data_IF_175448080294
#
_entry.id   IF_175448080294
#
_cell.length_a   1.000
_cell.length_b   1.000
_cell.length_c   1.000
_cell.angle_alpha   90.00
_cell.angle_beta   90.00
_cell.angle_gamma   90.00
#
_symmetry.space_group_name_H-M   'P 1'
#
loop_
_entity.id
_entity.type
_entity.pdbx_description
1 polymer ?
#
# COMPACT_ATOMS: atom_id res chain seq x y z
N UNK A 1 22.74 10.58 -3.04
CA UNK A 1 23.59 9.63 -4.16
C UNK A 1 25.33 9.18 -3.44
N UNK A 2 25.55 9.29 -1.87
CA UNK A 2 26.31 8.90 -1.72
C UNK A 2 26.97 7.33 -1.57
N UNK A 3 25.70 6.79 -1.84
CA UNK A 3 26.51 5.25 -2.24
C UNK A 3 26.79 4.79 -3.55
N UNK A 4 26.11 5.77 -4.22
CA UNK A 4 26.21 5.35 -5.95
C UNK A 4 27.90 5.67 -6.35
N UNK A 5 28.10 6.42 -5.93
CA UNK A 5 29.65 6.39 -5.91
C UNK A 5 30.66 5.21 -5.32
N UNK A 6 29.73 4.14 -4.32
CA UNK A 6 31.13 3.15 -3.80
C UNK A 6 31.33 2.10 -4.44
N UNK A 7 30.18 1.69 -5.74
CA UNK A 7 30.00 0.64 -6.24
C UNK A 7 30.24 0.69 -7.84
N UNK A 8 31.46 0.75 -8.25
CA UNK A 8 32.43 0.59 -9.35
C UNK A 8 31.32 -0.42 -10.72
N UNK A 9 30.93 0.30 -11.85
CA UNK A 9 29.67 -0.70 -12.43
C UNK A 9 27.78 -0.64 -11.98
N UNK A 10 27.42 -0.69 -11.13
CA UNK A 10 26.23 -0.26 -10.66
C UNK A 10 25.23 0.59 -11.28
N UNK A 11 25.78 1.44 -11.85
CA UNK A 11 25.06 2.47 -13.02
C UNK A 11 24.48 1.64 -14.82
N UNK A 12 25.92 1.04 -14.78
CA UNK A 12 25.93 0.20 -16.44
C UNK A 12 25.17 -0.97 -15.93
N UNK A 13 24.60 -1.42 -14.83
CA UNK A 13 23.92 -2.58 -14.56
C UNK A 13 22.58 -2.23 -14.47
N UNK A 14 22.34 -0.92 -13.84
CA UNK A 14 20.72 0.01 -13.26
C UNK A 14 20.65 0.01 -14.71
N UNK A 15 21.03 0.80 -15.95
CA UNK A 15 20.50 0.89 -17.16
C UNK A 15 19.99 -0.26 -17.97
N UNK A 16 20.97 -0.63 -17.97
CA UNK A 16 20.75 -2.62 -18.33
C UNK A 16 19.20 -3.29 -18.07
N UNK A 17 18.79 -3.41 -16.34
CA UNK A 17 17.79 -3.85 -15.85
C UNK A 17 16.56 -2.62 -15.92
N UNK A 18 16.89 -1.31 -15.98
CA UNK A 18 15.74 -0.33 -17.16
C UNK A 18 15.27 -0.93 -18.20
N UNK A 19 16.23 -0.72 -19.18
CA UNK A 19 16.00 -0.80 -20.19
C UNK A 19 15.03 -2.50 -20.77
N UNK A 20 15.73 -3.58 -19.98
CA UNK A 20 14.74 -4.47 -19.86
C UNK A 20 13.32 -4.63 -19.47
N UNK A 21 13.18 -4.02 -18.12
CA UNK A 21 11.84 -3.85 -17.75
C UNK A 21 11.40 -2.75 -18.97
N UNK A 22 11.72 -1.68 -19.69
CA UNK A 22 10.84 -0.69 -20.03
C UNK A 22 10.54 -1.73 -21.60
N UNK A 23 11.57 -2.47 -22.22
CA UNK A 23 10.81 -3.37 -22.75
C UNK A 23 9.57 -4.42 -22.33
N UNK A 24 10.19 -4.93 -21.46
CA UNK A 24 8.86 -5.90 -20.70
C UNK A 24 7.81 -4.87 -20.86
N UNK A 25 7.62 -3.77 -20.07
CA UNK A 25 6.51 -2.71 -19.33
C UNK A 25 5.62 -2.19 -21.08
N UNK A 26 6.63 -2.15 -21.95
CA UNK A 26 5.75 -1.76 -23.53
C UNK A 26 5.06 -3.24 -24.44
N UNK A 27 5.43 -4.44 -23.89
CA UNK A 27 5.34 -5.67 -24.62
C UNK A 27 4.21 -6.11 -23.36
N UNK A 28 4.01 -5.51 -22.00
CA UNK A 28 2.48 -5.27 -21.18
C UNK A 28 0.82 -4.71 -21.42
N UNK A 29 2.22 -3.52 -22.15
CA UNK A 29 1.40 -2.43 -22.63
C UNK A 29 0.65 -3.18 -24.10
N UNK A 30 1.23 -3.66 -25.09
CA UNK A 30 0.91 -4.20 -26.16
C UNK A 30 -0.50 -5.44 -25.55
N UNK A 31 -0.38 -6.05 -24.39
CA UNK A 31 -0.90 -6.38 -24.16
C UNK A 31 -2.41 -6.71 -23.69
N UNK A 32 -2.93 -5.56 -24.06
CA UNK A 32 -4.62 -4.77 -24.26
C UNK A 32 -5.29 -5.57 -22.97
N UNK A 33 -4.61 -5.25 -21.81
CA UNK A 33 -5.54 -5.41 -20.86
C UNK A 33 -5.29 -3.78 -19.88
N UNK A 34 -7.52 -4.00 -19.72
CA UNK A 34 -8.12 -2.88 -19.16
C UNK A 34 -7.54 -2.78 -17.64
N UNK A 35 -7.28 -1.15 -17.43
CA UNK A 35 -6.75 -0.88 -15.79
C UNK A 35 -7.41 -1.30 -14.96
N UNK A 36 -6.77 -2.26 -14.19
CA UNK A 36 -7.54 -2.63 -13.45
C UNK A 36 -7.11 -1.60 -12.05
N UNK A 37 -8.31 -1.77 -10.70
CA UNK A 37 -8.50 -1.24 -9.41
C UNK A 37 -7.57 -2.47 -8.70
N UNK A 38 -6.70 -1.71 -8.08
CA UNK A 38 -5.26 -2.20 -7.21
C UNK A 38 -5.81 -2.23 -5.65
N UNK A 39 -6.31 -1.12 -5.61
CA UNK A 39 -6.67 -1.12 -3.60
C UNK A 39 -7.90 -0.31 -3.88
N UNK A 40 -9.34 -0.46 -3.38
CA UNK A 40 -10.92 0.25 -3.36
C UNK A 40 -10.51 0.32 -1.59
N UNK A 41 -10.02 2.12 -1.35
CA UNK A 41 -10.34 2.75 -0.34
C UNK A 41 -9.34 2.04 0.73
N UNK A 42 -7.65 1.64 0.45
CA UNK A 42 -6.78 0.77 1.27
C UNK A 42 -7.06 -0.41 1.48
N UNK A 43 -8.03 -1.62 0.82
CA UNK A 43 -8.23 -2.81 0.61
C UNK A 43 -7.56 -3.09 -0.83
N UNK A 44 -7.24 -4.28 -0.56
CA UNK A 44 -6.81 -4.96 -1.78
C UNK A 44 -7.91 -5.70 -2.28
N UNK A 45 -7.96 -5.21 -4.05
CA UNK A 45 -9.17 -5.65 -4.18
C UNK A 45 -9.12 -7.26 -4.70
N UNK A 46 -9.81 -7.80 -5.00
CA UNK A 46 -10.02 -9.01 -5.05
C UNK A 46 -9.68 -9.08 -7.01
N UNK A 47 -10.23 -8.67 -7.67
CA UNK A 47 -10.00 -8.18 -9.18
C UNK A 47 -8.47 -7.47 -9.57
N UNK A 48 -7.27 -7.59 -8.17
CA UNK A 48 -6.21 -6.83 -8.75
C UNK A 48 -5.34 -7.58 -9.50
N UNK A 49 -4.34 -7.20 -9.88
CA UNK A 49 -3.77 -7.68 -11.07
C UNK A 49 -2.58 -9.01 -10.39
N UNK A 50 -2.23 -8.88 -9.17
CA UNK A 50 -1.32 -10.15 -8.79
C UNK A 50 -2.00 -11.30 -9.26
N UNK A 51 -1.06 -12.34 -9.79
CA UNK A 51 0.15 -12.53 -9.44
C UNK A 51 0.99 -11.37 -10.38
N UNK A 52 0.19 -10.81 -11.63
CA UNK A 52 0.74 -10.15 -12.76
C UNK A 52 0.93 -8.89 -12.16
N UNK A 53 2.16 -8.08 -12.90
CA UNK A 53 2.61 -6.74 -11.98
C UNK A 53 1.77 -5.44 -12.33
N UNK A 54 1.15 -4.69 -10.92
CA UNK A 54 1.11 -3.21 -11.10
C UNK A 54 1.18 -2.48 -12.37
N UNK A 55 0.61 -1.75 -13.11
CA UNK A 55 0.98 -0.64 -14.11
C UNK A 55 0.55 0.12 -13.87
N UNK A 56 1.27 1.18 -14.24
CA UNK A 56 1.41 3.14 -14.10
C UNK A 56 0.04 3.43 -14.48
N UNK A 57 -1.08 2.90 -15.48
CA UNK A 57 -2.49 3.10 -15.75
C UNK A 57 -3.41 2.44 -14.98
N UNK A 58 -2.96 1.60 -13.95
CA UNK A 58 -3.79 1.00 -12.92
C UNK A 58 -4.13 1.97 -12.07
N UNK A 59 -5.54 1.52 -11.34
CA UNK A 59 -6.08 2.49 -10.68
C UNK A 59 -5.98 2.18 -9.08
N UNK A 60 -6.61 3.17 -7.64
CA UNK A 60 -7.26 2.85 -6.62
C UNK A 60 -8.05 4.02 -6.50
N UNK A 61 -9.05 3.43 -6.06
CA UNK A 61 -10.05 4.41 -5.47
C UNK A 61 -9.54 4.55 -3.84
N UNK A 62 -9.65 5.88 -3.84
CA UNK A 62 -9.23 6.64 -2.46
C UNK A 62 -9.63 7.88 -2.13
N UNK A 63 -10.25 7.70 -0.70
CA UNK A 63 -11.01 8.86 0.11
C UNK A 63 -9.95 10.12 0.23
N UNK A 64 -10.32 10.67 -0.07
CA UNK A 64 -9.67 12.05 0.44
C UNK A 64 -10.33 13.12 0.98
N UNK A 65 -9.81 13.44 2.48
CA UNK A 65 -10.58 14.28 3.45
C UNK A 65 -10.20 16.05 3.04
N UNK A 66 -11.04 16.54 3.59
CA UNK A 66 -10.54 17.83 3.41
C UNK A 66 -10.08 18.88 5.10
N UNK A 67 -9.98 19.43 5.09
CA UNK A 67 -9.51 20.29 6.41
C UNK A 67 -10.77 20.13 7.44
N UNK A 68 -12.09 20.26 6.78
CA UNK A 68 -13.20 20.71 7.36
C UNK A 68 -14.00 18.80 7.68
N UNK A 69 -12.70 17.98 7.98
CA UNK A 69 -13.77 16.58 8.13
C UNK A 69 -14.32 16.06 6.92
N UNK A 70 -14.54 17.02 6.07
CA UNK A 70 -15.84 16.21 4.83
C UNK A 70 -14.45 15.41 3.65
N UNK A 71 -15.16 14.13 3.01
CA UNK A 71 -14.83 13.59 2.24
C UNK A 71 -15.25 13.41 0.85
N UNK A 72 -14.19 12.85 0.25
CA UNK A 72 -14.58 12.81 -1.51
C UNK A 72 -13.91 11.38 -1.86
N UNK A 73 -14.42 10.22 -2.30
CA UNK A 73 -13.69 9.35 -3.31
C UNK A 73 -13.13 9.55 -4.62
N UNK A 74 -11.98 9.73 -5.35
CA UNK A 74 -11.28 9.49 -5.94
C UNK A 74 -10.96 8.47 -7.10
N UNK A 75 -11.05 8.15 -7.75
CA UNK A 75 -10.54 6.95 -8.95
C UNK A 75 -8.77 7.77 -9.14
N UNK A 76 -7.92 7.17 -8.52
CA UNK A 76 -6.41 7.80 -8.67
C UNK A 76 -5.60 6.81 -9.58
N UNK A 77 -4.91 7.25 -11.08
CA UNK A 77 -3.49 6.19 -11.11
C UNK A 77 -2.79 6.43 -10.72
N UNK A 78 -1.87 5.49 -10.74
CA UNK A 78 -0.52 4.98 -10.02
C UNK A 78 0.64 6.39 -10.51
N UNK A 79 0.52 6.66 -12.00
CA UNK A 79 1.30 7.38 -12.72
C UNK A 79 1.27 8.93 -12.09
N UNK A 80 -0.12 8.99 -11.33
CA UNK A 80 -0.54 10.22 -10.96
C UNK A 80 0.52 10.73 -9.88
N UNK A 81 1.07 12.27 -9.75
CA UNK A 81 1.92 12.60 -8.77
C UNK A 81 0.98 13.51 -7.59
N UNK A 82 1.78 13.83 -6.75
CA UNK A 82 0.94 14.02 -5.34
C UNK A 82 -0.10 15.33 -6.26
N UNK A 83 1.02 16.32 -6.75
CA UNK A 83 0.63 17.64 -7.52
C UNK A 83 -0.50 17.20 -8.35
N UNK A 84 -0.66 16.47 -8.98
CA UNK A 84 -2.01 15.88 -9.98
C UNK A 84 -3.16 15.95 -9.55
N UNK A 85 -3.05 14.79 -8.05
CA UNK A 85 -3.96 13.91 -7.26
C UNK A 85 -4.77 15.51 -6.39
N UNK A 86 -4.06 16.64 -6.20
CA UNK A 86 -4.27 17.77 -5.21
C UNK A 86 -5.16 18.75 -6.23
N UNK A 87 -4.70 18.60 -7.62
CA UNK A 87 -5.38 19.76 -8.64
C UNK A 87 -6.65 18.36 -9.11
N UNK A 88 -7.10 17.45 -9.16
CA UNK A 88 -8.03 16.41 -9.38
C UNK A 88 -8.90 16.89 -8.56
N UNK A 89 -8.61 16.76 -7.08
CA UNK A 89 -9.69 17.01 -5.94
C UNK A 89 -10.21 18.50 -6.10
N UNK A 90 -9.30 19.17 -6.00
CA UNK A 90 -9.72 20.29 -6.34
C UNK A 90 -11.25 21.31 -7.13
N UNK A 91 -10.68 20.16 -8.72
CA UNK A 91 -11.83 20.46 -9.29
C UNK A 91 -12.99 19.62 -8.60
N UNK A 92 -12.64 18.11 -8.34
CA UNK A 92 -14.11 17.69 -7.62
C UNK A 92 -14.57 18.77 -6.58
N UNK A 93 -13.64 19.08 -5.86
CA UNK A 93 -14.58 19.24 -4.36
C UNK A 93 -15.17 21.12 -4.51
N UNK A 94 -14.40 21.97 -6.06
CA UNK A 94 -14.68 23.71 -5.97
C UNK A 94 -14.05 24.39 -4.68
N UNK A 95 -12.96 23.30 -3.91
CA UNK A 95 -12.46 23.63 -3.24
C UNK A 95 -10.93 24.98 -3.39
N UNK A 96 -10.96 26.08 -2.91
CA UNK A 96 -9.79 26.95 -3.17
C UNK A 96 -9.27 27.47 -4.22
N UNK A 97 -8.91 28.94 -4.09
CA UNK A 97 -8.76 29.65 -5.21
C UNK A 97 -8.15 29.02 -5.81
N UNK A 98 -7.88 29.92 -7.20
CA UNK A 98 -6.77 29.53 -8.43
C UNK A 98 -5.31 30.16 -8.02
N UNK A 99 -5.12 30.52 -7.16
CA UNK A 99 -3.48 30.85 -6.68
C UNK A 99 -3.12 29.78 -5.83
N UNK A 100 -4.01 28.92 -5.17
CA UNK A 100 -3.48 28.20 -3.78
C UNK A 100 -2.98 27.19 -3.77
N UNK A 101 -2.01 26.75 -3.31
CA UNK A 101 -1.28 25.30 -3.48
C UNK A 101 -1.61 24.36 -2.52
N UNK A 102 -2.83 23.49 -2.32
CA UNK A 102 -2.80 22.52 -1.53
C UNK A 102 -1.41 21.65 -1.02
N UNK A 103 -1.48 20.64 -0.24
CA UNK A 103 -0.58 20.13 -0.17
C UNK A 103 -1.71 18.36 0.22
N UNK A 104 -0.64 17.54 -0.31
CA UNK A 104 -0.95 16.14 -0.10
C UNK A 104 -0.75 15.76 1.01
N UNK A 105 -1.57 15.23 1.92
CA UNK A 105 -1.06 14.91 3.24
C UNK A 105 -1.66 13.03 3.67
N UNK A 106 -0.78 12.62 4.25
CA UNK A 106 -1.13 11.23 4.70
C UNK A 106 -1.42 11.85 6.42
N UNK A 107 -2.54 11.46 6.65
CA UNK A 107 -2.83 11.55 8.35
C UNK A 107 -3.36 9.87 8.90
N UNK A 108 -2.35 9.71 9.33
CA UNK A 108 -2.26 8.14 10.27
C UNK A 108 -3.34 7.99 11.35
N UNK A 109 -3.49 6.83 11.55
CA UNK A 109 -4.66 6.52 12.92
C UNK A 109 -3.89 6.80 14.40
N UNK A 110 -2.87 7.15 14.55
CA UNK A 110 -2.06 7.64 15.18
C UNK A 110 -1.94 8.80 15.57
N UNK A 111 -2.44 9.84 14.45
CA UNK A 111 -2.27 11.34 14.39
C UNK A 111 -0.59 11.77 13.69
N UNK A 112 0.03 11.08 13.28
CA UNK A 112 1.45 11.59 12.84
C UNK A 112 0.27 11.61 11.12
N UNK A 113 1.59 13.13 11.03
CA UNK A 113 1.02 13.58 9.55
C UNK A 113 2.22 13.63 8.57
N UNK A 114 2.14 13.03 7.23
CA UNK A 114 3.09 12.82 6.53
C UNK A 114 2.89 13.49 5.14
N UNK A 115 3.69 14.52 4.81
CA UNK A 115 3.39 15.50 3.61
C UNK A 115 4.15 14.68 2.52
N UNK A 116 3.19 14.36 1.33
CA UNK A 116 4.36 14.21 -0.13
C UNK A 116 4.89 15.05 -0.57
N UNK A 117 5.74 14.81 -1.29
CA UNK A 117 6.42 15.65 -2.27
C UNK A 117 5.61 16.13 -3.52
N UNK A 118 5.16 17.22 -3.98
CA UNK A 118 4.54 17.44 -5.29
C UNK A 118 5.06 16.55 -6.26
N UNK A 119 6.20 15.50 -6.43
CA UNK A 119 6.63 14.96 -7.49
C UNK A 119 6.48 13.08 -6.95
N UNK A 120 5.99 12.56 -5.60
CA UNK A 120 5.67 12.01 -5.68
C UNK A 120 4.25 11.13 -6.58
N UNK A 121 4.69 9.97 -6.59
CA UNK A 121 3.79 9.49 -8.26
C UNK A 121 3.79 7.87 -7.04
N UNK A 122 2.49 6.77 -7.40
CA UNK A 122 2.42 5.66 -6.47
C UNK A 122 1.96 5.78 -4.86
N UNK A 123 1.30 7.04 -4.66
CA UNK A 123 1.00 7.50 -3.33
C UNK A 123 -0.25 6.62 -3.06
N UNK A 124 -1.30 6.47 -3.41
CA UNK A 124 -2.05 5.30 -3.27
C UNK A 124 -1.43 4.32 -2.11
N UNK A 125 -0.55 3.33 -2.78
CA UNK A 125 0.22 1.95 -2.08
C UNK A 125 1.22 2.56 -0.91
N UNK A 126 1.54 3.65 -0.82
CA UNK A 126 2.04 4.14 0.02
C UNK A 126 1.61 4.36 1.32
N UNK A 127 0.64 4.75 1.63
CA UNK A 127 -0.07 4.56 3.02
C UNK A 127 0.05 3.69 3.45
N UNK A 128 0.13 4.19 4.84
CA UNK A 128 -0.10 3.11 6.02
C UNK A 128 -1.92 2.08 5.76
N UNK A 129 -2.14 1.56 6.51
CA UNK A 129 -2.87 0.16 6.61
C UNK A 129 -4.24 1.27 6.43
N UNK A 130 -4.36 1.99 8.04
CA UNK A 130 -5.16 2.76 8.25
C UNK A 130 -5.00 4.22 7.83
N UNK A 131 -4.70 4.33 7.24
CA UNK A 131 -3.94 5.82 7.19
C UNK A 131 -5.25 6.31 5.48
N UNK A 132 -4.70 8.02 6.21
CA UNK A 132 -6.40 8.43 5.12
C UNK A 132 -5.17 9.46 4.29
N UNK A 133 -5.79 10.44 3.69
CA UNK A 133 -4.89 10.97 2.47
C UNK A 133 -5.88 12.29 2.75
N UNK A 134 -5.32 14.03 3.11
CA UNK A 134 -5.85 15.02 3.11
C UNK A 134 -5.29 15.83 2.03
N UNK A 135 -6.15 16.90 1.32
CA UNK A 135 -5.53 18.31 0.67
C UNK A 135 -6.12 18.66 1.78
N UNK A 136 -4.63 19.95 2.45
CA UNK A 136 -4.83 20.92 3.31
C UNK A 136 -3.77 22.08 2.52
N UNK A 137 -4.14 23.29 3.29
CA UNK A 137 -2.91 24.28 3.12
C UNK A 137 -2.01 23.38 4.30
N UNK A 138 -0.47 24.75 3.83
CA UNK A 138 0.47 24.17 4.48
C UNK A 138 0.12 24.48 6.07
N UNK A 139 -0.82 26.17 6.19
CA UNK A 139 -1.09 25.85 7.84
C UNK A 139 -1.75 25.42 8.21
N UNK A 140 -2.64 24.89 7.65
CA UNK A 140 -3.89 23.83 8.21
C UNK A 140 -3.57 22.14 8.52
N UNK A 141 -1.94 22.08 8.40
CA UNK A 141 -1.65 20.50 8.33
C UNK A 141 -1.56 20.03 9.61
N UNK A 142 -1.04 21.43 10.70
CA UNK A 142 -0.74 20.80 12.28
C UNK A 142 -2.19 20.59 12.97
N UNK A 143 -3.22 21.21 12.06
CA UNK A 143 -4.99 20.47 12.69
C UNK A 143 -5.12 19.62 12.34
N UNK A 144 -5.33 18.88 11.38
CA UNK A 144 -5.34 17.82 10.90
C UNK A 144 -5.45 16.65 11.59
N UNK A 145 -6.54 16.15 11.76
CA UNK A 145 -6.88 14.53 12.74
C UNK A 145 -7.44 13.31 12.39
N UNK A 146 -6.91 12.56 12.97
CA UNK A 146 -7.10 11.04 12.13
C UNK A 146 -9.28 11.18 12.50
N UNK A 147 -9.58 10.18 11.07
CA UNK A 147 -11.07 10.21 11.33
C UNK A 147 -11.39 8.83 12.04
N UNK A 148 -12.65 8.56 12.87
CA UNK A 148 -13.04 7.96 13.58
C UNK A 148 -13.26 6.12 13.13
N UNK A 149 -13.15 6.39 11.77
CA UNK A 149 -12.91 5.15 11.11
C UNK A 149 -11.23 4.37 10.70
N UNK A 150 -10.41 5.08 11.24
CA UNK A 150 -9.25 4.72 11.13
C UNK A 150 -8.28 4.09 12.17
N UNK A 151 -9.73 4.34 13.33
CA UNK A 151 -9.40 3.45 14.18
C UNK A 151 -9.51 1.66 14.61
N UNK A 152 -10.00 1.17 13.83
CA UNK A 152 -9.95 0.05 13.34
C UNK A 152 -10.96 -0.54 14.03
N UNK A 153 -11.23 -2.16 14.29
CA UNK A 153 -12.14 -2.71 14.58
C UNK A 153 -12.39 -2.23 16.40
N UNK A 154 -13.89 -2.26 16.80
CA UNK A 154 -13.83 -2.08 18.09
C UNK A 154 -14.46 -3.51 19.07
N UNK A 155 -14.38 -3.53 19.98
CA UNK A 155 -14.34 -5.08 21.12
C UNK A 155 -16.03 -5.78 21.03
N UNK A 156 -16.64 -4.44 20.75
CA UNK A 156 -18.36 -4.91 20.81
C UNK A 156 -18.66 -5.35 19.31
N UNK A 157 -18.43 -5.24 18.40
CA UNK A 157 -18.54 -5.62 16.87
C UNK A 157 -17.71 -6.45 16.48
N UNK A 158 -16.66 -6.60 17.22
CA UNK A 158 -15.75 -8.11 16.79
C UNK A 158 -16.16 -9.30 16.58
N UNK A 159 -15.78 -9.49 15.61
CA UNK A 159 -16.54 -11.26 15.43
C UNK A 159 -15.51 -12.21 14.73
N UNK A 160 -14.56 -13.24 15.53
CA UNK A 160 -13.56 -13.69 14.94
C UNK A 160 -13.61 -14.76 14.26
N UNK A 161 -13.43 -14.52 13.05
CA UNK A 161 -13.68 -16.24 12.30
C UNK A 161 -12.81 -16.93 12.14
N UNK A 162 -11.35 -17.04 12.83
CA UNK A 162 -10.48 -17.31 12.45
C UNK A 162 -10.75 -18.78 13.41
N UNK A 163 -11.67 -19.15 14.18
CA UNK A 163 -11.55 -20.31 15.05
C UNK A 163 -12.30 -20.99 13.79
N UNK A 164 -13.52 -20.84 13.22
CA UNK A 164 -13.93 -21.24 12.16
C UNK A 164 -13.08 -22.45 11.02
N UNK A 165 -12.39 -21.34 10.76
CA UNK A 165 -11.16 -22.21 9.54
C UNK A 165 -10.12 -22.79 10.21
N UNK A 166 -9.41 -23.85 9.57
CA UNK A 166 -8.11 -24.42 9.46
C UNK A 166 -7.03 -24.23 9.55
N UNK A 167 -6.59 -24.13 10.02
CA UNK A 167 -5.07 -23.84 10.38
C UNK A 167 -4.28 -23.78 9.21
N UNK A 168 -4.62 -24.88 8.19
CA UNK A 168 -3.89 -25.23 7.07
C UNK A 168 -4.21 -24.84 6.56
N UNK A 169 -5.57 -24.44 6.16
CA UNK A 169 -6.56 -23.80 4.84
C UNK A 169 -5.48 -22.00 5.18
N UNK A 170 -5.85 -21.74 6.18
CA UNK A 170 -5.29 -19.74 6.63
C UNK A 170 -3.88 -19.79 6.21
N UNK A 171 -3.01 -20.54 6.69
CA UNK A 171 -1.61 -21.00 6.11
C UNK A 171 -1.55 -21.12 4.66
N UNK A 172 -2.47 -21.88 3.94
CA UNK A 172 -2.50 -22.16 2.21
C UNK A 172 -3.17 -20.29 1.90
N UNK A 173 -3.94 -20.18 2.30
CA UNK A 173 -4.50 -18.59 1.63
C UNK A 173 -3.62 -17.49 1.75
N UNK A 174 -2.91 -17.29 3.09
CA UNK A 174 -1.88 -16.54 3.20
C UNK A 174 -0.59 -16.90 2.36
N UNK A 175 0.09 -17.76 2.10
CA UNK A 175 1.19 -18.51 1.20
C UNK A 175 0.90 -17.72 -0.48
N UNK A 176 -0.62 -18.55 -0.73
CA UNK A 176 -0.72 -18.04 -1.78
C UNK A 176 -0.74 -16.49 -2.33
N UNK A 177 -1.83 -15.69 -1.89
CA UNK A 177 -1.45 -14.29 -1.69
C UNK A 177 -0.39 -13.54 -1.57
N UNK A 178 0.53 -13.66 -0.46
CA UNK A 178 1.78 -13.38 -0.17
C UNK A 178 2.69 -13.49 -1.56
N UNK A 179 2.64 -14.99 -2.10
CA UNK A 179 3.77 -15.60 -3.29
C UNK A 179 3.44 -14.61 -4.42
N UNK A 180 1.86 -14.66 -4.84
CA UNK A 180 1.36 -13.62 -6.08
C UNK A 180 1.71 -12.24 -5.86
N UNK A 181 1.74 -11.65 -4.68
CA UNK A 181 2.00 -10.51 -4.61
C UNK A 181 4.00 -10.20 -5.03
N UNK A 182 4.53 -11.37 -4.22
CA UNK A 182 6.14 -11.55 -4.63
C UNK A 182 6.46 -12.16 -5.96
N UNK A 183 5.77 -12.70 -6.68
CA UNK A 183 5.59 -12.77 -7.94
C UNK A 183 5.76 -11.95 -9.06
N UNK A 184 4.75 -10.54 -8.39
CA UNK A 184 4.51 -9.37 -9.34
C UNK A 184 5.45 -8.47 -8.79
N UNK A 185 6.50 -8.42 -8.09
CA UNK A 185 7.46 -7.53 -7.54
C UNK A 185 8.43 -7.90 -8.23
N UNK A 186 9.25 -6.50 -8.97
CA UNK A 186 10.28 -6.80 -10.17
C UNK A 186 11.67 -6.45 -8.68
N UNK A 187 12.59 -6.75 -9.47
CA UNK A 187 14.04 -6.68 -8.14
C UNK A 187 14.48 -5.27 -8.23
N UNK A 188 14.25 -4.38 -9.41
CA UNK A 188 14.00 -3.01 -9.67
C UNK A 188 13.43 -2.08 -8.64
N UNK A 189 12.43 -2.43 -8.20
CA UNK A 189 11.50 -1.77 -7.10
C UNK A 189 12.39 -1.92 -5.81
N UNK A 190 13.06 -3.14 -5.57
CA UNK A 190 13.54 -3.27 -3.98
C UNK A 190 14.81 -2.03 -4.42
N UNK A 191 15.56 -2.12 -5.56
CA UNK A 191 16.85 -0.74 -5.79
C UNK A 191 16.41 0.39 -5.36
N UNK A 192 15.39 1.05 -6.02
CA UNK A 192 14.33 2.10 -6.02
C UNK A 192 14.12 2.52 -4.87
N UNK A 193 13.72 1.66 -3.90
CA UNK A 193 13.54 1.78 -3.06
C UNK A 193 14.31 2.02 -1.49
N UNK A 194 16.01 1.41 -2.16
CA UNK A 194 16.81 1.76 -1.63
C UNK A 194 17.57 3.14 -1.98
N UNK A 195 17.77 3.26 -3.19
CA UNK A 195 18.35 4.83 -3.61
C UNK A 195 17.78 6.26 -3.59
N UNK A 196 16.40 5.92 -3.61
CA UNK A 196 14.91 6.68 -3.14
C UNK A 196 14.04 7.10 -4.46
N UNK A 197 13.36 7.40 -4.62
CA UNK A 197 12.30 6.99 -5.89
C UNK A 197 12.84 8.44 -6.55
N UNK A 198 12.70 9.70 -6.05
CA UNK A 198 13.69 10.62 -6.61
C UNK A 198 14.56 10.33 -8.05
N UNK A 199 15.35 8.69 -7.40
CA UNK A 199 16.48 8.59 -8.25
C UNK A 199 15.70 8.24 -9.98
N UNK A 200 14.46 7.67 -9.82
CA UNK A 200 14.17 6.71 -10.43
C UNK A 200 12.28 7.46 -11.13
N UNK A 201 12.72 8.53 -11.56
CA UNK A 201 11.34 9.30 -12.31
C UNK A 201 10.91 8.74 -13.13
N UNK A 202 9.17 8.75 -13.05
CA UNK A 202 8.43 7.84 -14.07
C UNK A 202 8.20 6.36 -13.21
N UNK A 203 9.06 5.56 -12.45
CA UNK A 203 8.79 4.16 -11.87
C UNK A 203 7.48 4.73 -11.15
N UNK A 204 6.86 3.30 -11.03
CA UNK A 204 5.73 3.43 -9.96
C UNK A 204 6.84 1.97 -9.20
N UNK A 205 7.31 1.94 -7.64
CA UNK A 205 7.27 0.89 -6.96
C UNK A 205 6.07 -0.02 -6.10
N UNK A 206 5.16 0.42 -6.57
CA UNK A 206 3.60 0.10 -6.48
C UNK A 206 4.08 -1.51 -5.55
N UNK A 207 4.26 -2.49 -6.79
CA UNK A 207 4.33 -3.77 -6.01
C UNK A 207 4.76 -3.99 -4.77
N UNK A 208 5.83 -3.23 -4.21
CA UNK A 208 6.88 -3.42 -3.83
C UNK A 208 6.36 -2.99 -1.78
N UNK A 209 5.47 -1.86 -2.41
CA UNK A 209 4.71 -1.14 -1.80
C UNK A 209 3.91 -1.68 -0.94
N UNK A 210 2.88 -2.86 -2.30
CA UNK A 210 1.73 -3.64 -1.48
C UNK A 210 2.05 -5.05 -1.21
N UNK A 211 3.58 -5.11 -1.44
CA UNK A 211 3.62 -6.55 -0.17
C UNK A 211 4.65 -6.04 1.14
N UNK A 212 5.18 -5.30 1.11
CA UNK A 212 5.39 -4.40 2.59
C UNK A 212 3.96 -4.11 3.48
N UNK A 213 3.12 -3.78 2.77
CA UNK A 213 1.83 -3.36 2.95
C UNK A 213 1.45 -4.70 4.17
N UNK A 214 1.51 -5.45 3.11
CA UNK A 214 0.74 -6.88 3.32
C UNK A 214 1.23 -7.77 4.37
N UNK A 215 3.05 -7.48 4.77
CA UNK A 215 3.55 -7.87 6.06
C UNK A 215 2.55 -6.97 6.88
N UNK A 216 2.41 -5.53 7.29
CA UNK A 216 1.87 -5.20 8.34
C UNK A 216 0.86 -5.43 8.34
N UNK A 217 -0.26 -5.58 7.45
CA UNK A 217 -1.41 -6.02 7.31
C UNK A 217 -1.52 -7.75 7.88
N UNK A 218 -0.77 -8.78 7.84
CA UNK A 218 -1.49 -9.75 8.45
C UNK A 218 -0.16 -9.57 10.04
N UNK A 219 0.58 -8.84 10.41
CA UNK A 219 1.11 -8.64 11.53
C UNK A 219 0.03 -7.42 12.59
N UNK A 220 -0.43 -6.59 11.81
CA UNK A 220 -1.54 -5.85 12.64
C UNK A 220 -2.32 -6.61 12.80
N UNK A 221 -3.20 -7.26 11.88
CA UNK A 221 -4.22 -8.76 12.02
C UNK A 221 -4.39 -9.69 13.43
N UNK A 222 -3.22 -10.22 13.42
CA UNK A 222 -2.73 -11.23 14.20
C UNK A 222 -2.50 -10.31 15.86
N UNK A 223 -2.36 -9.24 15.94
CA UNK A 223 -2.24 -8.34 16.95
C UNK A 223 -3.50 -7.94 17.74
N UNK A 224 -4.32 -7.46 16.56
CA UNK A 224 -6.10 -6.98 16.89
C UNK A 224 -6.43 -8.11 16.98
N UNK A 225 -6.59 -9.54 16.51
CA UNK A 225 -7.52 -10.56 17.06
C UNK A 225 -7.27 -11.06 18.68
N UNK A 226 -6.19 -10.73 18.56
CA UNK A 226 -5.41 -11.40 20.27
C UNK A 226 -6.12 -10.16 21.41
N UNK A 227 -5.40 -9.21 20.91
CA UNK A 227 -6.42 -7.66 21.78
C UNK A 227 -7.91 -7.53 22.05
N UNK A 228 -8.60 -8.15 20.97
CA UNK A 228 -10.26 -7.79 20.98
C UNK A 228 -10.26 -9.64 21.70
N UNK A 229 -9.86 -10.62 21.82
CA UNK A 229 -10.57 -11.67 22.37
C UNK A 229 -10.79 -11.34 23.51
N UNK A 230 -12.08 -11.33 24.28
CA UNK A 230 -12.54 -11.43 25.20
C UNK A 230 -12.36 -12.75 25.98
N UNK A 231 -11.50 -12.38 27.61
CA UNK A 231 -11.00 -13.34 28.38
C UNK A 231 -9.81 -14.03 28.14
N UNK A 232 -8.93 -14.27 29.56
CA UNK A 232 -7.74 -14.70 29.48
C UNK A 232 -7.38 -16.42 28.09
N UNK A 233 -9.14 -17.04 28.30
CA UNK A 233 -8.59 -18.61 27.97
C UNK A 233 -8.62 -18.54 26.59
N UNK A 234 -9.56 -17.12 25.99
CA UNK A 234 -10.03 -17.35 24.14
C UNK A 234 -8.43 -16.69 23.73
N UNK A 235 -8.15 -15.64 24.54
CA UNK A 235 -6.54 -15.01 24.27
C UNK A 235 -5.87 -16.31 23.95
N UNK A 236 -5.49 -17.06 24.86
CA UNK A 236 -4.35 -18.54 25.45
C UNK A 236 -5.26 -19.18 23.66
N UNK A 237 -6.15 -19.65 23.08
CA UNK A 237 -6.68 -20.03 22.46
C UNK A 237 -6.41 -19.52 20.71
N UNK A 238 -6.45 -17.90 20.59
CA UNK A 238 -6.10 -17.36 19.58
C UNK A 238 -4.26 -17.40 19.70
N UNK A 239 -4.16 -17.20 20.57
CA UNK A 239 -1.95 -17.34 20.30
C UNK A 239 -1.86 -18.88 19.94
N UNK A 240 -2.13 -20.19 20.44
CA UNK A 240 -2.50 -21.38 19.97
C UNK A 240 -2.56 -21.39 18.69
N UNK A 241 -3.81 -20.91 18.09
CA UNK A 241 -3.82 -20.93 16.57
C UNK A 241 -2.87 -19.98 16.06
N UNK A 242 -2.45 -19.19 16.45
CA UNK A 242 -1.53 -18.33 15.26
C UNK A 242 -0.16 -19.35 15.30
N UNK A 243 -0.04 -19.51 16.55
CA UNK A 243 1.66 -20.80 16.23
C UNK A 243 1.30 -21.22 15.67
N UNK A 244 -0.03 -22.21 15.62
CA UNK A 244 -0.38 -23.53 14.49
C UNK A 244 0.05 -23.25 13.11
N UNK A 245 -0.72 -21.81 12.91
CA UNK A 245 -0.62 -21.25 11.01
C UNK A 245 0.81 -21.09 11.05
N UNK A 246 1.49 -20.30 11.84
CA UNK A 246 3.07 -19.77 11.68
C UNK A 246 4.24 -21.16 10.95
N UNK A 247 3.32 -22.64 11.94
CA UNK A 247 4.09 -23.55 12.12
C UNK A 247 3.59 -24.40 9.87
N UNK A 248 2.58 -24.57 9.78
CA UNK A 248 2.39 -24.51 8.47
C UNK A 248 2.34 -23.83 7.77
N UNK A 249 3.28 -22.40 7.48
CA UNK A 249 3.94 -21.80 7.00
C UNK A 249 5.21 -21.71 6.66
N UNK A 250 5.77 -22.21 7.87
CA UNK A 250 6.83 -22.56 7.70
C UNK A 250 7.46 -24.09 6.94
N UNK A 251 6.69 -24.88 6.98
CA UNK A 251 6.52 -26.22 6.82
C UNK A 251 6.57 -26.07 5.36
N UNK A 252 5.75 -25.64 5.16
CA UNK A 252 5.40 -25.12 3.37
C UNK A 252 6.70 -24.20 2.76
N UNK A 253 6.74 -23.02 3.38
CA UNK A 253 8.65 -22.06 2.80
C UNK A 253 9.19 -23.63 2.48
N UNK A 254 9.84 -24.35 3.41
CA UNK A 254 11.27 -25.07 3.76
C UNK A 254 10.64 -26.75 2.38
N UNK A 255 9.68 -26.66 1.95
CA UNK A 255 9.23 -27.30 0.85
C UNK A 255 9.33 -26.48 -0.96
N UNK A 256 9.47 -25.15 -0.83
CA UNK A 256 9.43 -24.41 -1.63
C UNK A 256 11.06 -23.88 -1.80
N UNK A 257 12.13 -24.06 -1.01
CA UNK A 257 13.25 -23.85 -1.18
C UNK A 257 14.24 -25.49 -1.54
#
# INVERSE_FOLDING_TARGET
>A
LEDSRQLPRMLSVLERMSNIRQLRENAMRTLNRHPSVVLDCGVYCANAPAPNTVLPFDTCNQVICLSDTSFITMNIRLDKTAAEICDLAKVKVRYGGPNEHFKLVEVKSNGERVVFSPTDVSVPTMLSLNGRLYIAYADEIDSLSPLLQQDGPVESVHSSMIELLSSADIAQQLSIFHMQLFEATDEIELITQVFGRDQFPGRIPSNLDLLMRRFNEVQFWTTTEVLLAHGASKRVAMLKKFIKIAAQLVMKLNFVM
#
